data_IF_786814605137
#
_entry.id   IF_786814605137
#
_cell.length_a   1.000
_cell.length_b   1.000
_cell.length_c   1.000
_cell.angle_alpha   90.00
_cell.angle_beta   90.00
_cell.angle_gamma   90.00
#
_symmetry.space_group_name_H-M   'P 1'
#
loop_
_entity.id
_entity.type
_entity.pdbx_description
1 polymer ?
#
# COMPACT_ATOMS: atom_id res chain seq x y z
N UNK A 1 -0.71 -32.51 11.36
CA UNK A 1 -2.21 -32.21 11.36
C UNK A 1 -2.48 -31.96 12.75
N UNK A 2 -2.71 -30.84 13.43
CA UNK A 2 -3.24 -30.60 14.31
C UNK A 2 -4.53 -29.99 14.45
N UNK A 3 -5.31 -30.28 15.20
CA UNK A 3 -7.26 -30.40 14.71
C UNK A 3 -7.82 -29.16 15.21
N UNK A 4 -8.00 -28.67 13.79
CA UNK A 4 -9.15 -27.42 13.93
C UNK A 4 -10.12 -27.51 15.58
N UNK A 5 -9.73 -27.08 16.25
CA UNK A 5 -10.82 -26.78 17.65
C UNK A 5 -11.45 -25.72 17.15
N UNK A 6 -13.02 -26.57 16.55
CA UNK A 6 -14.20 -25.28 16.28
C UNK A 6 -14.21 -24.69 17.87
N UNK A 7 -14.09 -23.55 17.91
CA UNK A 7 -14.13 -22.48 19.36
C UNK A 7 -16.09 -22.81 19.09
N UNK A 8 -16.77 -23.32 20.26
CA UNK A 8 -18.11 -22.65 20.53
C UNK A 8 -18.11 -21.42 20.49
N UNK A 9 -19.08 -21.04 19.35
CA UNK A 9 -19.70 -19.32 19.72
C UNK A 9 -19.75 -18.94 20.93
N UNK A 10 -19.32 -18.12 21.59
CA UNK A 10 -19.80 -17.21 22.73
C UNK A 10 -20.83 -16.36 21.83
N UNK A 11 -22.32 -16.77 21.69
CA UNK A 11 -23.01 -15.71 21.59
C UNK A 11 -23.20 -14.36 21.99
N UNK A 12 -22.42 -14.11 22.86
CA UNK A 12 -22.02 -12.56 23.96
C UNK A 12 -21.63 -11.84 22.67
N UNK A 13 -21.78 -10.89 22.27
CA UNK A 13 -21.43 -9.82 21.66
C UNK A 13 -20.33 -9.05 22.13
N UNK A 14 -19.15 -8.94 21.57
CA UNK A 14 -17.91 -8.11 22.32
C UNK A 14 -18.97 -6.50 22.35
N UNK A 15 -17.80 -6.22 22.91
CA UNK A 15 -18.15 -4.49 23.25
C UNK A 15 -17.22 -3.85 22.30
N UNK A 16 -17.69 -2.43 22.33
CA UNK A 16 -17.23 -1.59 21.11
C UNK A 16 -15.70 -1.24 21.38
N UNK A 17 -15.82 -1.15 22.52
CA UNK A 17 -14.06 -1.11 23.47
C UNK A 17 -13.41 -1.99 22.50
N UNK A 18 -13.38 -3.46 23.07
CA UNK A 18 -12.83 -4.31 22.53
C UNK A 18 -12.47 -4.13 21.40
N UNK A 19 -13.37 -4.11 20.48
CA UNK A 19 -13.30 -3.43 18.66
C UNK A 19 -12.41 -2.53 18.28
N UNK A 20 -12.26 -1.52 19.00
CA UNK A 20 -11.20 -0.09 19.11
C UNK A 20 -10.19 -0.48 19.36
N UNK A 21 -9.93 -1.24 20.49
CA UNK A 21 -8.40 -1.85 21.12
C UNK A 21 -7.91 -2.43 20.03
N UNK A 22 -8.89 -3.08 19.71
CA UNK A 22 -8.05 -3.82 18.06
C UNK A 22 -7.91 -3.24 17.26
N UNK A 23 -8.50 -2.67 16.51
CA UNK A 23 -8.13 -1.48 15.54
C UNK A 23 -6.81 -0.94 15.79
N UNK A 24 -6.66 -0.19 16.88
CA UNK A 24 -5.96 0.59 17.85
C UNK A 24 -4.15 -0.26 17.56
N UNK A 25 -4.33 -1.20 18.14
CA UNK A 25 -3.27 -2.13 18.22
C UNK A 25 -2.87 -2.64 16.85
N UNK A 26 -3.92 -3.15 16.09
CA UNK A 26 -3.58 -3.13 14.96
C UNK A 26 -2.60 -2.21 13.63
N UNK A 27 -3.66 -0.82 14.07
CA UNK A 27 -2.43 0.05 13.13
C UNK A 27 -1.78 0.54 14.63
N UNK A 28 -1.02 -0.01 15.77
CA UNK A 28 0.17 0.68 16.20
C UNK A 28 -0.24 1.80 16.70
N UNK A 29 -1.22 2.12 17.47
CA UNK A 29 -1.53 3.34 18.28
C UNK A 29 -1.91 2.92 19.51
N UNK A 30 -2.02 1.78 20.18
CA UNK A 30 -2.74 1.62 20.93
C UNK A 30 -1.57 1.60 22.46
N UNK A 31 -0.40 2.07 22.21
CA UNK A 31 0.97 2.11 23.11
C UNK A 31 1.50 3.05 22.59
N UNK A 32 2.64 3.87 23.35
CA UNK A 32 3.24 5.08 22.97
C UNK A 32 4.53 4.53 22.44
N UNK A 33 5.34 5.14 21.44
CA UNK A 33 6.41 5.02 21.08
C UNK A 33 7.45 4.25 22.33
N UNK A 34 8.18 3.42 22.24
CA UNK A 34 9.46 3.25 22.65
C UNK A 34 10.99 3.01 22.11
N UNK A 35 11.55 3.67 22.49
CA UNK A 35 13.03 3.36 21.89
C UNK A 35 13.65 4.40 21.09
N UNK A 36 15.04 3.98 20.59
CA UNK A 36 15.24 4.84 19.93
C UNK A 36 14.86 4.49 17.91
N UNK A 37 14.25 5.44 16.95
CA UNK A 37 13.85 5.25 15.85
C UNK A 37 14.69 4.99 14.93
N UNK A 38 15.44 3.88 14.10
CA UNK A 38 15.90 3.60 13.06
C UNK A 38 15.14 2.92 11.67
N UNK A 39 15.73 2.82 10.89
CA UNK A 39 15.19 1.92 9.23
C UNK A 39 14.00 1.07 9.86
N UNK A 40 14.70 -0.15 10.78
CA UNK A 40 14.18 -1.21 11.20
C UNK A 40 12.58 -0.77 11.31
N UNK A 41 12.75 -0.09 12.72
CA UNK A 41 11.15 0.51 13.44
C UNK A 41 9.89 1.31 12.29
N UNK A 42 10.69 1.82 11.22
CA UNK A 42 9.71 2.61 10.23
C UNK A 42 9.64 1.74 9.33
N UNK A 43 10.34 0.94 8.83
CA UNK A 43 9.93 -0.33 7.62
C UNK A 43 8.28 -1.56 8.55
N UNK A 44 8.84 -1.61 9.84
CA UNK A 44 8.03 -2.42 10.60
C UNK A 44 6.40 -1.71 10.84
N UNK A 45 7.04 -0.49 10.83
CA UNK A 45 5.60 0.05 11.23
C UNK A 45 4.53 0.76 9.76
N UNK A 46 5.37 0.73 8.74
CA UNK A 46 4.84 0.24 6.93
C UNK A 46 3.92 -0.53 7.21
N UNK A 47 5.39 -2.16 7.28
CA UNK A 47 4.56 -3.50 7.23
C UNK A 47 3.18 -3.75 8.45
N UNK A 48 3.21 -3.20 9.17
CA UNK A 48 2.16 -3.46 10.16
C UNK A 48 1.41 -2.88 10.09
N UNK A 49 1.13 -1.16 9.44
CA UNK A 49 -0.35 -0.64 8.62
C UNK A 49 -0.69 -0.75 7.22
N UNK A 50 0.48 -2.14 6.76
CA UNK A 50 0.01 -2.34 5.09
C UNK A 50 1.02 -1.48 4.63
N UNK A 51 0.48 -0.64 4.24
CA UNK A 51 1.54 0.56 3.36
C UNK A 51 1.35 2.15 3.55
N UNK A 52 2.24 2.73 3.42
CA UNK A 52 1.87 4.13 3.80
C UNK A 52 1.91 5.38 2.57
N UNK A 53 0.80 5.36 2.53
CA UNK A 53 0.13 6.49 1.42
C UNK A 53 0.98 7.73 1.20
N UNK A 54 1.19 7.71 -0.06
CA UNK A 54 2.44 9.48 -0.38
C UNK A 54 1.20 10.18 -0.83
N UNK A 55 1.12 11.50 -0.28
CA UNK A 55 -0.04 12.60 -0.13
C UNK A 55 1.11 14.08 -0.85
N UNK A 56 0.27 14.78 -1.58
CA UNK A 56 0.90 16.19 -2.21
C UNK A 56 0.60 17.14 -1.02
N UNK A 57 -0.25 17.21 -0.26
CA UNK A 57 -0.90 17.88 0.76
C UNK A 57 0.81 18.28 1.89
N UNK A 58 0.83 19.49 2.10
CA UNK A 58 2.02 19.88 2.90
C UNK A 58 2.00 21.14 3.94
N UNK A 59 0.24 20.70 4.58
CA UNK A 59 -0.16 22.74 5.18
C UNK A 59 0.96 22.23 6.72
N UNK A 60 1.10 21.10 7.04
CA UNK A 60 2.00 21.51 8.60
C UNK A 60 3.08 20.44 7.87
N UNK A 61 2.88 18.87 7.52
CA UNK A 61 3.49 18.26 6.62
C UNK A 61 2.89 17.18 6.12
N UNK A 62 3.62 16.70 5.00
CA UNK A 62 2.70 15.58 3.89
C UNK A 62 2.53 14.10 4.71
N UNK A 63 1.29 13.68 4.41
CA UNK A 63 0.84 13.19 5.20
C UNK A 63 1.00 11.71 5.99
N UNK A 64 2.13 11.17 5.23
CA UNK A 64 3.20 10.04 5.07
C UNK A 64 4.61 9.92 6.55
N UNK A 65 4.56 11.24 6.46
CA UNK A 65 5.72 11.24 7.74
C UNK A 65 4.88 11.85 8.91
N UNK A 66 3.44 12.09 9.12
CA UNK A 66 2.32 12.37 10.26
C UNK A 66 2.02 11.07 10.61
N UNK A 67 1.43 10.30 9.69
CA UNK A 67 1.36 8.79 9.63
C UNK A 67 2.50 8.15 10.48
N UNK A 68 3.76 8.09 10.24
CA UNK A 68 4.93 7.66 10.51
C UNK A 68 5.00 7.87 12.20
N UNK A 69 5.32 9.58 12.19
CA UNK A 69 5.33 10.12 13.53
C UNK A 69 4.45 9.91 14.64
N UNK A 70 3.03 9.52 14.35
CA UNK A 70 1.85 8.97 15.56
C UNK A 70 2.04 8.14 16.18
N UNK A 71 2.94 6.39 15.36
CA UNK A 71 3.41 5.56 16.17
C UNK A 71 4.46 5.73 16.72
N UNK A 72 5.48 6.19 15.63
CA UNK A 72 6.97 6.41 16.18
C UNK A 72 7.40 7.60 16.89
N UNK A 73 6.37 8.57 16.64
CA UNK A 73 7.54 9.80 17.61
C UNK A 73 8.30 10.40 16.69
N UNK A 74 9.40 10.90 17.37
CA UNK A 74 10.33 11.45 16.84
C UNK A 74 11.23 10.61 15.93
N UNK A 75 11.70 10.86 14.68
CA UNK A 75 12.45 10.20 14.11
C UNK A 75 13.14 10.57 13.00
N UNK A 76 14.17 10.78 11.89
CA UNK A 76 14.62 10.80 11.15
C UNK A 76 14.12 10.43 9.73
N UNK A 77 13.97 11.31 8.76
CA UNK A 77 13.25 11.24 7.80
C UNK A 77 13.94 10.37 6.89
N UNK A 78 15.48 10.54 7.17
CA UNK A 78 16.17 10.11 5.48
C UNK A 78 15.86 8.54 5.96
N UNK A 79 15.90 8.14 6.99
CA UNK A 79 15.81 6.81 7.06
C UNK A 79 14.41 5.64 6.43
N UNK A 80 13.40 6.69 6.16
CA UNK A 80 12.30 6.21 5.45
C UNK A 80 12.72 6.76 4.13
N UNK A 81 13.51 7.86 3.31
CA UNK A 81 13.77 7.86 2.04
C UNK A 81 15.00 7.05 1.80
N UNK A 82 16.16 6.04 2.44
CA UNK A 82 16.65 5.09 2.72
C UNK A 82 16.32 3.75 2.03
N UNK A 83 14.97 4.37 2.83
CA UNK A 83 14.23 2.71 2.92
C UNK A 83 13.71 2.64 1.17
N UNK A 84 13.22 3.50 0.86
CA UNK A 84 12.75 3.45 -0.40
C UNK A 84 13.78 3.41 -1.88
N UNK A 85 15.16 4.21 -1.37
CA UNK A 85 15.81 4.44 -3.03
C UNK A 85 17.23 3.42 -2.33
N UNK A 86 17.41 2.87 -1.48
CA UNK A 86 19.00 2.58 -1.09
C UNK A 86 19.62 3.17 -1.01
N UNK A 87 20.69 2.59 -0.88
CA UNK A 87 22.16 3.44 -0.78
C UNK A 87 22.04 3.96 -2.40
N UNK A 88 22.85 5.09 -2.14
CA UNK A 88 23.18 6.31 -3.22
C UNK A 88 24.19 5.54 -4.42
N UNK A 89 25.12 4.65 -4.16
CA UNK A 89 25.91 3.86 -5.12
C UNK A 89 25.32 2.41 -5.51
N UNK A 90 24.88 1.67 -4.93
CA UNK A 90 24.32 0.14 -5.57
C UNK A 90 22.93 0.10 -5.34
N UNK A 91 22.14 0.81 -4.27
CA UNK A 91 21.18 0.71 -4.40
C UNK A 91 20.59 -0.34 -3.11
N UNK A 92 21.63 -1.03 -2.78
CA UNK A 92 21.26 -2.11 -1.44
C UNK A 92 20.82 -1.08 -0.07
N UNK A 93 19.85 -2.34 0.96
CA UNK A 93 19.16 -1.61 1.52
C UNK A 93 17.85 -1.49 1.67
N UNK A 94 17.68 -0.77 -0.07
CA UNK A 94 16.29 -1.39 -0.02
C UNK A 94 14.97 -2.37 -0.13
N UNK A 95 14.25 -1.50 0.49
CA UNK A 95 13.02 -2.65 0.95
C UNK A 95 11.23 -1.38 0.83
N UNK A 96 11.66 -0.86 0.49
CA UNK A 96 10.04 -0.48 -0.19
C UNK A 96 9.86 0.25 -1.05
N UNK A 97 8.94 -0.22 -2.46
CA UNK A 97 8.74 0.33 -3.89
C UNK A 97 7.84 1.53 -3.64
N UNK A 98 7.91 2.08 -4.78
CA UNK A 98 6.45 2.89 -4.76
C UNK A 98 5.44 2.55 -6.05
N UNK A 99 4.58 1.85 -5.45
CA UNK A 99 3.23 2.00 -6.14
C UNK A 99 1.73 2.03 -5.95
N UNK A 100 0.55 1.70 -6.63
CA UNK A 100 -0.59 2.01 -6.42
C UNK A 100 -1.17 0.91 -5.55
N UNK A 101 -1.41 1.36 -4.45
CA UNK A 101 -2.91 0.43 -3.82
C UNK A 101 -4.35 0.88 -3.92
N UNK A 102 -4.47 1.77 -2.76
CA UNK A 102 -5.78 2.44 -2.72
C UNK A 102 -5.64 4.29 -3.07
N UNK A 103 -4.20 4.01 -3.02
CA UNK A 103 -3.26 5.58 -3.64
C UNK A 103 -2.23 5.16 -3.75
N UNK A 104 -1.05 6.37 -4.32
CA UNK A 104 0.20 6.44 -4.15
C UNK A 104 0.37 5.64 -3.00
N UNK A 105 1.41 4.64 -2.85
CA UNK A 105 1.43 4.05 -1.53
C UNK A 105 3.34 4.08 -1.72
N UNK A 106 4.50 4.02 -0.39
CA UNK A 106 5.60 2.79 -0.06
C UNK A 106 5.27 1.89 0.22
N UNK A 107 5.50 0.58 -0.39
CA UNK A 107 4.64 -0.86 -0.15
C UNK A 107 6.22 -1.56 0.36
N UNK A 108 5.87 -2.49 0.51
CA UNK A 108 6.69 -3.45 0.95
C UNK A 108 7.51 -3.96 -0.01
N UNK A 109 8.82 -4.28 -0.40
CA UNK A 109 9.07 -5.32 -1.82
C UNK A 109 8.45 -6.41 -1.57
N UNK A 110 8.41 -7.28 -0.56
CA UNK A 110 7.89 -8.34 -0.43
C UNK A 110 6.32 -8.65 -0.83
N UNK A 111 5.95 -7.54 -0.88
CA UNK A 111 4.40 -7.33 -1.69
C UNK A 111 4.40 -6.83 -3.05
N UNK A 112 5.65 -6.88 -3.77
CA UNK A 112 5.78 -6.70 -5.30
C UNK A 112 4.93 -7.18 -6.16
N UNK A 113 4.85 -8.79 -6.02
CA UNK A 113 4.67 -9.42 -7.05
C UNK A 113 3.08 -9.18 -7.02
N UNK A 114 2.10 -8.67 -6.22
CA UNK A 114 0.82 -8.63 -5.84
C UNK A 114 0.41 -7.36 -7.07
N UNK A 115 1.49 -6.15 -7.41
CA UNK A 115 1.26 -5.25 -8.59
C UNK A 115 0.77 -5.72 -10.00
N UNK A 116 1.97 -7.39 -10.29
CA UNK A 116 2.24 -7.67 -11.31
C UNK A 116 0.84 -7.81 -12.32
N UNK A 117 -0.29 -8.06 -11.02
CA UNK A 117 -1.57 -8.36 -12.41
C UNK A 117 -2.21 -6.87 -12.57
N UNK A 118 -1.87 -5.50 -12.15
CA UNK A 118 -2.41 -4.27 -12.42
C UNK A 118 -1.45 -3.63 -13.47
N UNK A 119 -0.33 -4.03 -13.24
CA UNK A 119 0.70 -3.67 -14.24
C UNK A 119 0.19 -4.29 -15.33
N UNK A 120 0.08 -5.67 -15.42
CA UNK A 120 -0.55 -6.59 -16.98
C UNK A 120 -1.55 -5.77 -17.21
N UNK A 121 -2.65 -5.44 -16.36
CA UNK A 121 -3.74 -4.90 -16.70
C UNK A 121 -3.42 -3.55 -18.01
N UNK A 122 -2.36 -2.89 -17.48
CA UNK A 122 -1.87 -1.17 -17.53
C UNK A 122 -1.42 -1.59 -19.39
N UNK A 123 -0.61 -2.71 -19.10
CA UNK A 123 0.48 -3.16 -20.66
C UNK A 123 -0.94 -3.48 -21.47
N UNK A 124 -1.97 -4.29 -21.18
CA UNK A 124 -3.11 -4.82 -22.29
C UNK A 124 -4.01 -3.73 -22.11
N UNK A 125 -3.78 -2.50 -21.76
CA UNK A 125 -4.95 -1.36 -22.33
C UNK A 125 -6.50 -1.60 -21.23
N UNK A 126 -6.49 -2.70 -20.29
CA UNK A 126 -7.67 -2.56 -19.92
C UNK A 126 -8.31 -1.82 -18.40
N UNK A 127 -7.64 -1.13 -18.41
CA UNK A 127 -7.60 0.23 -16.93
C UNK A 127 -7.15 1.34 -17.40
N UNK A 128 -6.93 2.10 -16.17
CA UNK A 128 -6.82 3.71 -15.85
C UNK A 128 -7.48 4.53 -17.54
N UNK A 129 -6.47 5.91 -17.37
CA UNK A 129 -6.78 6.52 -17.80
C UNK A 129 -5.87 6.14 -19.28
N UNK A 130 -5.07 5.03 -19.63
CA UNK A 130 -3.97 4.97 -20.61
C UNK A 130 -5.21 4.35 -21.80
N UNK A 131 -6.31 3.47 -21.17
CA UNK A 131 -7.12 2.54 -22.29
C UNK A 131 -7.64 3.66 -22.91
N UNK A 132 -7.48 3.34 -24.22
CA UNK A 132 -7.28 4.25 -25.49
C UNK A 132 -6.45 5.62 -25.46
N UNK A 133 -5.62 5.74 -24.96
CA UNK A 133 -4.98 6.93 -24.82
C UNK A 133 -3.12 6.34 -25.77
N UNK A 134 -3.27 5.16 -25.28
CA UNK A 134 -2.03 4.70 -26.23
C UNK A 134 -2.03 4.28 -27.85
N UNK A 135 -3.25 4.13 -27.78
CA UNK A 135 -3.99 4.28 -29.51
C UNK A 135 -3.40 4.86 -30.15
N UNK A 136 -4.00 6.33 -29.19
CA UNK A 136 -3.98 7.75 -30.32
C UNK A 136 -2.33 7.60 -30.83
N UNK A 137 -2.30 8.67 -32.96
CA UNK A 137 -1.58 8.48 -32.77
C UNK A 137 0.32 9.09 -32.50
N UNK A 138 1.08 8.71 -32.57
CA UNK A 138 2.42 9.11 -31.99
C UNK A 138 2.65 8.79 -30.17
N UNK A 139 1.74 8.35 -29.51
CA UNK A 139 1.97 8.12 -28.46
C UNK A 139 2.79 6.59 -27.98
N UNK A 140 2.13 5.44 -28.47
CA UNK A 140 3.20 4.27 -28.59
C UNK A 140 4.93 4.86 -28.91
N UNK A 141 5.16 5.51 -29.95
CA UNK A 141 6.30 5.46 -29.97
C UNK A 141 7.22 6.83 -29.67
N UNK A 142 6.30 7.45 -28.41
CA UNK A 142 6.65 8.52 -27.62
C UNK A 142 6.93 7.60 -26.27
N UNK A 143 6.22 6.94 -25.93
CA UNK A 143 6.26 5.96 -25.09
C UNK A 143 8.29 5.03 -24.83
N UNK A 144 8.34 4.89 -25.84
CA UNK A 144 9.52 3.93 -26.48
C UNK A 144 11.02 5.29 -26.43
N UNK A 145 9.96 6.47 -26.82
CA UNK A 145 11.45 7.25 -26.95
C UNK A 145 11.75 7.43 -25.39
N UNK A 146 10.84 8.24 -24.39
CA UNK A 146 11.31 8.06 -23.33
C UNK A 146 11.91 6.57 -22.21
N UNK A 147 11.52 5.61 -22.99
CA UNK A 147 12.34 4.36 -22.13
C UNK A 147 13.70 4.07 -23.15
N UNK A 148 13.84 4.41 -23.77
CA UNK A 148 14.85 4.69 -25.06
C UNK A 148 16.14 5.83 -23.77
N UNK A 149 15.16 6.73 -23.46
CA UNK A 149 15.86 8.01 -22.80
C UNK A 149 16.98 7.52 -21.60
N UNK A 150 15.75 6.90 -20.55
CA UNK A 150 15.91 6.18 -19.42
C UNK A 150 17.37 4.98 -19.66
N UNK A 151 17.39 4.43 -20.88
CA UNK A 151 17.92 3.13 -20.95
C UNK A 151 19.26 3.93 -21.19
N UNK A 152 19.51 4.43 -21.81
CA UNK A 152 20.80 5.34 -22.21
C UNK A 152 21.38 6.46 -21.10
N UNK A 153 20.74 7.30 -20.86
CA UNK A 153 20.93 8.00 -19.87
C UNK A 153 20.79 7.73 -18.11
N UNK A 154 20.46 6.71 -17.99
CA UNK A 154 20.01 6.42 -16.48
C UNK A 154 18.56 7.29 -16.06
N UNK A 155 18.57 7.21 -14.81
CA UNK A 155 17.44 7.64 -13.90
C UNK A 155 16.93 8.88 -13.76
N UNK A 156 15.74 9.09 -14.77
CA UNK A 156 15.07 10.71 -15.19
C UNK A 156 13.74 11.04 -14.34
N UNK A 157 13.62 12.66 -14.39
CA UNK A 157 12.89 12.87 -13.89
C UNK A 157 11.55 13.65 -15.08
N UNK A 158 10.16 13.81 -14.82
CA UNK A 158 9.72 14.83 -16.12
C UNK A 158 10.30 16.06 -16.26
N UNK A 159 11.16 16.68 -15.73
CA UNK A 159 11.66 17.67 -15.26
C UNK A 159 13.03 18.18 -16.54
N UNK A 160 13.70 16.41 -16.60
CA UNK A 160 14.84 16.41 -17.74
C UNK A 160 14.14 16.22 -19.30
N UNK A 161 12.79 16.22 -19.34
CA UNK A 161 12.56 16.54 -20.64
C UNK A 161 11.86 17.44 -21.06
N UNK A 162 12.35 18.71 -19.84
CA UNK A 162 11.86 20.03 -20.64
C UNK A 162 12.79 20.59 -21.40
N UNK A 163 12.99 21.56 -22.46
CA UNK A 163 13.92 22.13 -23.20
C UNK A 163 13.67 23.74 -22.74
N UNK A 164 14.31 24.42 -22.62
CA UNK A 164 14.07 26.08 -23.39
C UNK A 164 13.89 25.96 -24.48
N UNK A 165 13.11 27.05 -24.71
CA UNK A 165 13.25 27.93 -25.83
C UNK A 165 12.41 27.09 -27.08
N UNK A 166 12.13 26.02 -27.41
CA UNK A 166 11.46 25.31 -28.45
C UNK A 166 9.73 25.34 -28.68
N UNK A 167 9.18 25.88 -30.00
CA UNK A 167 7.89 26.04 -29.99
C UNK A 167 6.81 24.71 -29.93
N UNK A 168 6.09 24.80 -29.30
CA UNK A 168 4.65 23.70 -29.04
C UNK A 168 4.86 23.13 -29.86
N UNK A 169 4.57 22.12 -30.05
CA UNK A 169 4.54 20.78 -31.40
C UNK A 169 5.77 20.32 -31.31
N UNK A 170 6.33 19.82 -30.57
CA UNK A 170 7.66 18.61 -31.12
C UNK A 170 7.23 17.67 -29.71
N UNK A 171 7.60 16.01 -30.52
CA UNK A 171 7.55 14.82 -29.22
C UNK A 171 7.66 15.26 -28.27
N UNK A 172 8.92 15.71 -27.76
CA UNK A 172 9.07 16.81 -26.54
C UNK A 172 8.45 17.75 -26.19
N UNK A 173 6.98 17.36 -25.95
CA UNK A 173 6.33 18.56 -25.68
C UNK A 173 5.90 17.83 -23.70
N UNK A 174 6.43 19.04 -22.82
CA UNK A 174 6.24 18.46 -21.06
C UNK A 174 4.95 17.39 -20.64
N UNK A 175 3.65 18.18 -21.24
CA UNK A 175 3.01 17.03 -21.00
C UNK A 175 2.36 15.82 -21.61
N UNK A 176 3.38 15.29 -22.97
CA UNK A 176 3.18 13.89 -23.60
C UNK A 176 4.22 13.46 -22.39
N UNK A 177 5.37 13.63 -22.25
CA UNK A 177 6.58 13.12 -21.70
C UNK A 177 6.32 12.93 -20.62
N UNK A 178 5.47 13.68 -19.48
CA UNK A 178 4.95 13.15 -18.11
C UNK A 178 4.17 12.18 -18.55
N UNK A 179 3.09 12.20 -19.00
CA UNK A 179 2.01 10.68 -19.79
C UNK A 179 2.75 9.88 -19.74
N UNK A 180 3.67 9.48 -20.60
CA UNK A 180 4.65 8.07 -21.01
C UNK A 180 5.43 8.23 -20.02
N UNK A 181 6.01 8.61 -18.87
CA UNK A 181 6.41 8.41 -18.01
C UNK A 181 5.39 7.61 -17.04
N UNK A 182 4.52 8.26 -17.09
CA UNK A 182 3.14 7.75 -15.96
C UNK A 182 3.02 6.59 -16.79
N UNK A 183 2.65 6.05 -18.14
CA UNK A 183 2.76 5.08 -18.41
C UNK A 183 3.61 3.95 -18.20
N UNK A 184 4.91 4.15 -18.51
CA UNK A 184 5.83 3.67 -18.34
C UNK A 184 5.81 2.87 -16.68
N UNK A 185 5.40 3.77 -15.75
CA UNK A 185 5.46 3.31 -14.27
C UNK A 185 4.32 2.46 -14.16
N UNK A 186 3.21 2.64 -14.48
CA UNK A 186 1.74 1.97 -14.26
C UNK A 186 2.03 0.42 -15.02
N UNK A 187 2.73 0.53 -16.49
CA UNK A 187 3.03 -0.92 -16.79
C UNK A 187 4.23 -1.42 -16.32
N UNK A 188 4.85 -1.02 -15.33
CA UNK A 188 5.80 -1.88 -14.65
C UNK A 188 7.50 -2.23 -15.21
N UNK A 189 7.36 -1.35 -16.83
CA UNK A 189 8.45 -1.02 -16.94
C UNK A 189 9.90 -0.04 -16.71
N UNK A 190 9.57 0.89 -15.57
CA UNK A 190 10.40 2.16 -14.70
C UNK A 190 9.52 1.71 -13.78
N UNK A 191 10.57 2.04 -12.51
CA UNK A 191 10.30 1.94 -10.87
C UNK A 191 10.51 3.20 -10.45
N UNK A 192 10.23 4.13 -9.90
CA UNK A 192 10.67 4.83 -8.46
C UNK A 192 11.81 4.24 -7.89
N UNK A 193 12.63 5.01 -8.30
CA UNK A 193 14.81 4.82 -8.31
C UNK A 193 14.91 5.77 -6.97
N UNK A 194 14.02 7.13 -6.87
CA UNK A 194 14.17 7.76 -5.48
C UNK A 194 13.13 9.51 -5.97
N UNK A 195 13.21 10.13 -4.93
CA UNK A 195 12.43 11.49 -5.38
C UNK A 195 13.23 12.51 -4.53
N UNK A 196 13.37 13.35 -5.46
CA UNK A 196 14.21 14.97 -5.72
C UNK A 196 12.95 15.69 -5.45
N UNK A 197 13.19 16.44 -3.81
CA UNK A 197 11.98 17.66 -3.98
C UNK A 197 10.77 17.03 -4.31
N UNK A 198 10.46 15.83 -3.95
CA UNK A 198 9.06 15.16 -4.42
C UNK A 198 8.56 14.76 -5.75
N UNK A 199 9.66 14.98 -6.77
CA UNK A 199 9.48 14.62 -7.63
C UNK A 199 9.99 13.31 -8.05
N UNK A 200 9.08 12.40 -8.72
CA UNK A 200 9.68 11.15 -8.70
C UNK A 200 10.91 10.84 -9.82
N UNK A 201 12.03 10.69 -9.29
CA UNK A 201 13.00 9.76 -10.30
C UNK A 201 12.65 8.60 -10.75
N UNK A 202 12.24 8.30 -12.01
CA UNK A 202 12.23 6.64 -12.90
C UNK A 202 13.34 6.48 -12.83
N UNK A 203 13.60 4.86 -12.77
CA UNK A 203 15.09 4.02 -13.70
C UNK A 203 14.08 3.08 -13.93
N UNK A 204 14.77 1.93 -14.68
CA UNK A 204 14.41 0.85 -15.04
C UNK A 204 14.21 0.15 -14.39
N UNK A 205 12.99 -0.82 -14.71
CA UNK A 205 12.70 -1.72 -13.38
C UNK A 205 13.72 -2.90 -12.97
N UNK A 206 14.40 -3.27 -13.86
CA UNK A 206 16.13 -4.40 -13.70
C UNK A 206 17.27 -3.47 -13.03
N UNK A 207 17.24 -2.32 -12.65
CA UNK A 207 17.93 -1.37 -12.20
C UNK A 207 17.72 -1.36 -10.46
N UNK A 208 16.61 -1.02 -10.44
CA UNK A 208 15.69 -0.48 -9.44
C UNK A 208 15.41 -1.79 -8.21
N UNK A 209 14.51 -2.71 -9.11
CA UNK A 209 14.16 -4.05 -8.45
C UNK A 209 14.99 -5.06 -8.24
N UNK A 210 15.31 -4.91 -6.55
CA UNK A 210 16.63 -6.34 -6.08
C UNK A 210 15.80 -7.36 -6.70
N UNK A 211 17.32 -8.24 -6.64
CA UNK A 211 17.00 -9.46 -7.54
C UNK A 211 15.87 -10.96 -6.72
N UNK A 212 16.42 -10.30 -5.06
CA UNK A 212 15.78 -11.49 -4.49
C UNK A 212 14.27 -11.22 -4.27
N UNK A 213 13.65 -9.62 -5.21
CA UNK A 213 11.99 -9.94 -5.47
C UNK A 213 11.27 -11.07 -5.97
N UNK A 214 10.26 -11.24 -5.28
CA UNK A 214 9.91 -12.39 -6.62
C UNK A 214 8.76 -12.03 -7.97
N UNK A 215 9.34 -12.48 -8.70
CA UNK A 215 8.32 -11.69 -10.10
C UNK A 215 7.07 -13.01 -10.69
N UNK A 216 6.71 -14.05 -9.47
CA UNK A 216 6.01 -15.10 -9.86
C UNK A 216 4.92 -13.99 -10.00
N UNK A 217 4.31 -13.45 -10.73
CA UNK A 217 2.54 -13.21 -11.22
C UNK A 217 1.60 -13.85 -10.41
N UNK A 218 0.84 -13.58 -9.26
CA UNK A 218 -0.16 -14.39 -8.58
C UNK A 218 -1.28 -14.44 -9.67
N UNK A 219 -2.19 -15.69 -9.46
CA UNK A 219 -3.75 -15.25 -10.06
C UNK A 219 -4.22 -14.06 -10.02
N UNK A 220 -5.61 -13.64 -10.66
CA UNK A 220 -6.10 -12.75 -10.19
C UNK A 220 -6.62 -12.46 -9.00
N UNK A 221 -7.45 -13.69 -9.06
CA UNK A 221 -7.92 -14.55 -7.85
C UNK A 221 -6.96 -14.06 -6.37
N UNK A 222 -6.07 -14.69 -6.11
CA UNK A 222 -5.02 -15.18 -5.40
C UNK A 222 -4.35 -13.60 -4.93
N UNK A 223 -4.26 -12.97 -5.81
CA UNK A 223 -3.84 -11.32 -5.47
C UNK A 223 -4.68 -10.59 -5.26
N UNK A 224 -6.28 -10.89 -5.26
CA UNK A 224 -7.44 -10.41 -4.63
C UNK A 224 -7.43 -10.60 -3.09
N UNK A 225 -7.64 -12.11 -3.18
CA UNK A 225 -7.30 -12.88 -1.75
C UNK A 225 -6.84 -12.47 -0.91
N UNK A 226 -5.05 -12.34 -1.45
CA UNK A 226 -4.04 -11.81 -0.34
C UNK A 226 -4.12 -10.17 -0.04
N UNK A 227 -4.72 -9.07 -1.45
CA UNK A 227 -5.19 -8.07 -0.76
C UNK A 227 -5.62 -7.68 0.13
N UNK A 228 -7.36 -8.77 0.40
CA UNK A 228 -8.28 -8.26 1.10
C UNK A 228 -8.18 -9.32 2.56
N UNK A 229 -7.31 -10.31 2.57
CA UNK A 229 -6.98 -11.12 3.96
C UNK A 229 -5.68 -9.59 4.47
N UNK A 230 -4.61 -9.42 4.05
CA UNK A 230 -4.20 -8.34 4.31
C UNK A 230 -4.38 -7.29 4.89
N UNK A 231 -5.84 -6.46 4.35
CA UNK A 231 -6.19 -5.38 4.93
C UNK A 231 -7.11 -5.78 5.85
N UNK A 232 -7.56 -6.89 6.11
CA UNK A 232 -8.48 -7.08 7.38
C UNK A 232 -7.72 -7.43 8.46
N UNK A 233 -6.07 -7.72 8.12
CA UNK A 233 -5.47 -7.95 9.09
C UNK A 233 -4.86 -6.82 9.90
N UNK A 234 -4.36 -5.50 8.97
CA UNK A 234 -3.90 -4.63 9.13
C UNK A 234 -4.84 -3.61 10.11
N UNK A 235 -6.83 -4.09 9.27
CA UNK A 235 -7.29 -3.11 10.15
C UNK A 235 -7.44 -3.62 11.56
N UNK A 236 -7.33 -5.06 11.50
CA UNK A 236 -7.25 -5.73 12.89
C UNK A 236 -9.18 -6.14 13.08
N UNK A 237 -9.99 -5.10 12.60
CA UNK A 237 -11.50 -5.90 12.94
C UNK A 237 -12.22 -4.92 11.60
N UNK A 238 -13.20 -5.02 10.92
CA UNK A 238 -13.62 -3.90 10.10
C UNK A 238 -14.86 -4.24 9.47
N UNK A 239 -16.05 -3.41 8.90
CA UNK A 239 -17.19 -3.99 8.20
C UNK A 239 -16.27 -4.68 7.19
N UNK A 240 -17.02 -5.98 7.24
CA UNK A 240 -17.07 -6.84 5.60
C UNK A 240 -16.79 -6.36 4.37
N UNK A 241 -17.84 -5.64 4.22
CA UNK A 241 -18.18 -4.28 3.22
C UNK A 241 -17.33 -3.54 2.95
N UNK A 242 -16.51 -3.29 3.93
CA UNK A 242 -15.64 -1.58 3.82
C UNK A 242 -14.13 -1.79 3.58
N UNK A 243 -13.92 -3.07 3.69
CA UNK A 243 -12.42 -3.70 3.12
C UNK A 243 -12.23 -3.52 2.08
N UNK A 244 -12.88 -4.10 0.74
CA UNK A 244 -12.98 -3.49 -0.74
C UNK A 244 -12.96 -1.85 -0.37
N UNK A 245 -13.23 -0.84 -0.01
CA UNK A 245 -12.56 0.00 -0.08
C UNK A 245 -11.50 0.61 -0.41
N UNK A 246 -10.92 0.09 1.25
CA UNK A 246 -9.96 0.51 1.54
C UNK A 246 -8.71 -0.37 0.96
N UNK A 247 -8.48 -1.16 -0.01
CA UNK A 247 -7.68 -1.43 -1.21
C UNK A 247 -8.22 -0.96 -2.70
N UNK A 248 -9.57 -0.65 -2.78
CA UNK A 248 -10.12 0.08 -3.75
C UNK A 248 -10.38 -0.90 -5.44
N UNK A 249 -10.36 -2.24 -4.65
CA UNK A 249 -11.32 -3.69 -5.56
C UNK A 249 -12.45 -3.51 -5.25
N UNK A 250 -13.07 -3.23 -6.69
CA UNK A 250 -14.63 -3.57 -6.79
C UNK A 250 -15.53 -4.70 -5.71
N UNK A 251 -16.51 -3.85 -4.87
CA UNK A 251 -16.87 -4.92 -4.26
C UNK A 251 -17.88 -6.28 -4.96
N UNK A 252 -18.29 -6.16 -6.39
CA UNK A 252 -18.39 -7.28 -7.11
C UNK A 252 -17.48 -8.30 -7.33
N UNK A 253 -15.98 -8.30 -7.00
CA UNK A 253 -14.74 -9.21 -7.18
C UNK A 253 -14.75 -9.22 -5.53
N UNK A 254 -14.72 -8.29 -4.46
CA UNK A 254 -14.26 -8.71 -3.20
C UNK A 254 -15.42 -9.39 -2.41
N UNK A 255 -16.91 -9.44 -3.15
CA UNK A 255 -17.62 -10.27 -2.01
C UNK A 255 -17.22 -11.69 -2.21
N UNK A 256 -17.27 -12.59 -3.24
CA UNK A 256 -16.81 -13.55 -3.65
C UNK A 256 -15.96 -14.38 -2.66
N UNK A 257 -14.90 -13.68 -2.88
CA UNK A 257 -13.49 -13.71 -1.93
C UNK A 257 -13.65 -14.19 -0.46
N UNK A 258 -14.52 -12.91 -0.06
CA UNK A 258 -14.64 -12.90 0.99
C UNK A 258 -16.19 -14.00 1.85
N UNK A 259 -16.77 -14.15 1.23
CA UNK A 259 -17.71 -15.44 1.44
C UNK A 259 -16.69 -16.57 1.83
N UNK A 260 -15.79 -17.04 0.53
CA UNK A 260 -14.83 -17.62 0.62
C UNK A 260 -14.06 -17.99 2.43
N UNK A 261 -13.38 -16.77 2.41
CA UNK A 261 -12.91 -16.66 3.73
C UNK A 261 -13.63 -16.95 5.25
N UNK A 262 -14.81 -16.39 5.04
CA UNK A 262 -15.45 -16.65 5.81
C UNK A 262 -15.75 -18.15 5.69
N UNK A 263 -16.47 -18.96 4.96
CA UNK A 263 -16.61 -20.37 4.74
C UNK A 263 -15.32 -21.49 5.15
N UNK A 264 -14.23 -20.61 4.97
CA UNK A 264 -12.64 -21.59 5.48
C UNK A 264 -12.00 -21.32 6.63
N UNK A 265 -12.84 -20.44 7.31
CA UNK A 265 -12.58 -19.90 8.77
C UNK A 265 -11.08 -19.08 8.73
N UNK A 266 -10.86 -18.80 7.39
CA UNK A 266 -9.68 -17.54 7.88
C UNK A 266 -10.33 -16.20 8.14
N UNK A 267 -11.77 -15.82 7.95
CA UNK A 267 -12.08 -15.02 8.96
C UNK A 267 -13.54 -15.37 9.79
N UNK A 268 -13.58 -14.25 10.56
CA UNK A 268 -14.45 -14.76 12.03
C UNK A 268 -14.99 -13.56 11.64
N UNK A 269 -16.91 -13.54 11.42
CA UNK A 269 -17.83 -12.72 11.71
C UNK A 269 -18.12 -12.76 13.28
N UNK A 270 -17.98 -11.59 13.71
CA UNK A 270 -18.24 -11.64 15.33
C UNK A 270 -19.01 -10.62 15.55
N UNK A 271 -20.29 -10.80 16.27
CA UNK A 271 -21.41 -9.86 17.44
C UNK A 271 -20.38 -8.38 18.02
N UNK A 272 -20.75 -7.32 17.36
CA UNK A 272 -19.82 -6.49 18.33
C UNK A 272 -21.00 -5.62 18.37
N UNK A 273 -21.31 -5.03 19.78
CA UNK A 273 -22.21 -4.13 20.53
C UNK A 273 -21.82 -2.82 19.80
N UNK A 274 -22.46 -1.92 19.10
CA UNK A 274 -22.17 -0.90 18.18
C UNK A 274 -23.09 0.49 19.10
N UNK A 275 -24.22 0.21 19.83
CA UNK A 275 -24.70 0.95 20.68
C UNK A 275 -25.55 0.23 21.55
N UNK A 276 -26.73 1.05 22.56
CA UNK A 276 -27.41 0.19 23.41
C UNK A 276 -28.21 -0.83 22.97
N UNK A 277 -28.39 -0.76 22.14
CA UNK A 277 -29.26 -1.20 20.95
C UNK A 277 -29.32 -1.72 19.60
N UNK A 278 -28.51 -1.91 19.51
CA UNK A 278 -27.68 -2.27 18.25
C UNK A 278 -26.19 -2.88 18.31
N UNK A 279 -26.30 -4.12 17.42
CA UNK A 279 -25.81 -5.19 17.32
C UNK A 279 -25.02 -5.74 15.95
N UNK A 280 -23.82 -5.26 15.26
CA UNK A 280 -23.48 -5.67 14.54
C UNK A 280 -22.56 -6.36 13.86
N UNK A 281 -22.35 -7.23 13.01
CA UNK A 281 -21.23 -7.93 12.77
C UNK A 281 -20.23 -7.62 11.50
N UNK A 282 -18.92 -7.38 12.44
CA UNK A 282 -17.50 -7.12 11.99
C UNK A 282 -16.35 -8.40 11.76
N UNK A 283 -15.97 -8.43 10.48
CA UNK A 283 -14.86 -9.09 10.55
C UNK A 283 -13.45 -9.25 10.92
N UNK A 284 -12.81 -9.99 11.50
CA UNK A 284 -11.87 -10.59 11.92
C UNK A 284 -11.21 -11.32 11.52
N UNK A 285 -9.81 -11.12 11.35
CA UNK A 285 -8.86 -12.48 10.99
C UNK A 285 -8.67 -13.58 11.84
N UNK A 286 -8.42 -14.65 11.66
CA UNK A 286 -8.72 -15.98 12.70
C UNK A 286 -7.75 -15.68 13.65
N UNK A 287 -6.69 -14.98 13.54
CA UNK A 287 -5.25 -15.14 14.28
C UNK A 287 -5.58 -13.74 15.17
N UNK A 288 -6.43 -12.69 14.73
CA UNK A 288 -6.23 -11.62 15.96
C UNK A 288 -7.76 -11.95 16.54
N UNK A 289 -8.45 -12.74 16.64
CA UNK A 289 -9.15 -13.59 17.43
C UNK A 289 -8.60 -13.55 19.32
N UNK A 290 -8.02 -13.99 19.45
CA UNK A 290 -6.97 -14.02 20.75
C UNK A 290 -6.70 -12.27 21.17
N UNK A 291 -6.36 -11.26 20.16
CA UNK A 291 -6.57 -10.22 20.68
C UNK A 291 -7.49 -9.32 21.29
N UNK A 292 -8.88 -9.88 20.27
CA UNK A 292 -9.94 -9.49 20.59
C UNK A 292 -10.78 -9.90 21.73
N UNK A 293 -10.04 -11.41 22.36
CA UNK A 293 -10.65 -11.77 23.74
C UNK A 293 -9.94 -11.07 24.77
N UNK A 294 -8.76 -11.17 24.36
CA UNK A 294 -7.59 -10.03 25.02
C UNK A 294 -8.40 -8.72 24.94
N UNK A 295 -9.06 -8.21 24.34
CA UNK A 295 -9.11 -6.57 24.65
C UNK A 295 -10.44 -6.52 25.19
N UNK A 296 -11.35 -7.54 25.10
CA UNK A 296 -12.47 -7.51 25.56
C UNK A 296 -12.60 -7.96 27.36
N UNK A 297 -11.42 -8.92 27.34
CA UNK A 297 -11.06 -9.31 29.04
C UNK A 297 -10.49 -7.75 29.81
N UNK A 298 -9.76 -6.76 29.18
CA UNK A 298 -9.31 -6.21 29.28
C UNK A 298 -7.25 -6.23 29.80
N UNK A 299 -7.14 -6.61 29.16
CA UNK A 299 -5.55 -7.39 28.69
C UNK A 299 -5.23 -6.43 27.94
N UNK A 300 -5.86 -6.07 26.82
CA UNK A 300 -5.48 -5.16 25.14
C UNK A 300 -6.58 -3.62 25.68
N UNK A 301 -5.48 -2.71 26.52
CA UNK A 301 -6.07 -1.52 26.94
C UNK A 301 -5.37 0.09 26.19
N UNK A 302 -5.99 0.51 25.30
CA UNK A 302 -5.15 1.39 24.54
C UNK A 302 -5.28 2.58 25.67
N UNK A 303 -3.45 3.41 25.81
CA UNK A 303 -3.39 4.45 26.96
C UNK A 303 -2.55 5.80 26.34
N UNK A 304 -2.42 5.39 24.92
CA UNK A 304 -1.48 6.26 24.01
C UNK A 304 -2.70 6.82 23.35
N UNK A 305 -2.16 8.89 23.28
CA UNK A 305 -3.08 9.60 22.73
C UNK A 305 -2.06 10.44 21.95
N UNK A 306 -2.56 9.89 20.69
CA UNK A 306 -1.65 10.71 19.90
C UNK A 306 -2.53 11.52 18.61
N UNK A 307 -1.59 12.41 17.21
CA UNK A 307 -2.70 13.03 16.58
C UNK A 307 -2.40 12.63 15.21
N UNK A 308 -3.55 12.06 14.67
CA UNK A 308 -3.79 11.56 13.29
C UNK A 308 -3.78 12.76 12.23
N UNK A 309 -3.31 12.34 11.35
CA UNK A 309 -3.41 12.94 9.61
C UNK A 309 -4.46 13.16 9.21
N UNK A 310 -5.84 13.88 9.22
CA UNK A 310 -6.78 13.63 8.16
C UNK A 310 -6.43 12.74 7.35
#
# INVERSE_FOLDING_TARGET
MTPKRKRTANNTPYPLSAARALALDAQGLATPPDGAVGPDSIYNTIERIGWLQIDTLQMVRRSQYLTLWSRLGKYDPEHLDGLLSGDAESGQGRRLFEYWRHAACMIPLDDYRYSLPTQRAYREGRTGWYRGWIDEPGNRDLVQVVLEHIRDHGASRSSDFERDGVKRGSWWDWKPAKRALEALYNQGDVMVASRVNFQRVYDLKERVLPEWVSRDEPTEEDATRWSLEKSIRRLGICDPRGVADYVKIKRTRAKPVIDEMIADGTIELVPVQQSSDATGSLAVHREDIVKLDAAADGALEPGHVTFLNP
#
